data_IF_405940879118
#
_entry.id   IF_405940879118
#
_cell.length_a   1.000
_cell.length_b   1.000
_cell.length_c   1.000
_cell.angle_alpha   90.00
_cell.angle_beta   90.00
_cell.angle_gamma   90.00
#
_symmetry.space_group_name_H-M   'P 1'
#
loop_
_entity.id
_entity.type
_entity.pdbx_description
1 polymer ?
#
# COMPACT_ATOMS: atom_id res chain seq x y z
N UNK A 1 -6.68 8.25 -15.44
CA UNK A 1 -7.62 9.49 -16.16
C UNK A 1 -6.39 10.36 -15.76
N UNK A 2 -6.11 10.58 -14.30
CA UNK A 2 -5.07 12.16 -13.61
C UNK A 2 -3.51 11.78 -14.39
N UNK A 3 -3.02 10.73 -14.76
CA UNK A 3 -1.43 10.73 -15.44
C UNK A 3 -2.33 11.36 -16.61
N UNK A 4 -3.08 10.79 -17.22
CA UNK A 4 -3.03 11.26 -18.67
C UNK A 4 -3.48 13.08 -18.47
N UNK A 5 -4.35 14.03 -17.69
CA UNK A 5 -4.74 14.90 -17.45
C UNK A 5 -3.11 15.88 -16.63
N UNK A 6 -1.84 15.36 -16.93
CA UNK A 6 -0.57 15.61 -16.46
C UNK A 6 -0.27 15.66 -15.41
N UNK A 7 -1.10 14.81 -14.45
CA UNK A 7 -0.37 14.70 -12.51
C UNK A 7 0.71 14.03 -12.49
N UNK A 8 1.75 15.04 -11.55
CA UNK A 8 3.15 14.82 -11.92
C UNK A 8 3.22 13.77 -9.90
N UNK A 9 2.50 14.19 -9.13
CA UNK A 9 2.53 13.89 -7.84
C UNK A 9 1.06 13.46 -7.31
N UNK A 10 0.85 12.69 -6.68
CA UNK A 10 -0.19 12.09 -5.95
C UNK A 10 -0.53 12.34 -4.55
N UNK A 11 -1.41 12.41 -3.53
CA UNK A 11 -1.31 12.60 -2.36
C UNK A 11 -2.44 11.56 -1.98
N UNK A 12 -2.38 10.55 -1.32
CA UNK A 12 -3.17 9.42 -0.80
C UNK A 12 -3.52 9.96 0.60
N UNK A 13 -4.73 10.30 0.73
CA UNK A 13 -5.59 10.84 1.85
C UNK A 13 -5.91 9.12 2.92
N UNK A 14 -5.52 8.85 3.91
CA UNK A 14 -5.88 7.82 4.69
C UNK A 14 -6.35 7.85 6.10
N UNK A 15 -6.64 9.40 6.33
CA UNK A 15 -6.95 10.05 7.58
C UNK A 15 -8.45 9.77 7.66
N UNK A 16 -8.75 9.28 8.90
CA UNK A 16 -10.00 8.28 9.79
C UNK A 16 -10.20 7.05 9.06
N UNK A 17 -9.31 6.57 8.04
CA UNK A 17 -9.79 5.20 7.72
C UNK A 17 -8.99 3.87 8.91
N UNK A 18 -9.58 3.65 9.51
CA UNK A 18 -9.99 2.39 10.37
C UNK A 18 -9.20 1.40 9.79
N UNK A 19 -8.95 0.83 8.19
CA UNK A 19 -8.71 0.18 8.17
C UNK A 19 -9.15 -1.18 6.87
N UNK A 20 -9.52 -2.41 6.71
CA UNK A 20 -9.77 -2.98 6.16
C UNK A 20 -9.53 -4.37 5.78
N UNK A 21 -9.73 -5.02 4.65
CA UNK A 21 -9.24 -6.06 4.47
C UNK A 21 -7.54 -6.36 3.93
N UNK A 22 -6.79 -7.25 4.17
CA UNK A 22 -5.42 -6.89 4.30
C UNK A 22 -4.83 -7.07 2.72
N UNK A 23 -5.72 -8.00 2.07
CA UNK A 23 -5.18 -8.40 0.02
C UNK A 23 -5.47 -6.91 -0.45
N UNK A 24 -6.84 -5.88 -0.39
CA UNK A 24 -7.11 -4.59 -0.89
C UNK A 24 -5.69 -4.04 -0.71
N UNK A 25 -5.18 -3.50 0.51
CA UNK A 25 -3.86 -2.75 1.02
C UNK A 25 -2.71 -3.35 0.66
N UNK A 26 -2.73 -4.78 -0.02
CA UNK A 26 -1.53 -4.95 -0.40
C UNK A 26 -1.81 -4.81 -1.92
N UNK A 27 -2.98 -5.24 -2.62
CA UNK A 27 -3.07 -4.82 -4.16
C UNK A 27 -2.91 -3.42 -4.39
N UNK A 28 -3.16 -2.68 -3.73
CA UNK A 28 -2.94 -0.93 -3.81
C UNK A 28 -1.70 -0.93 -3.55
N UNK A 29 -1.01 -1.11 -2.32
CA UNK A 29 0.52 -1.08 -2.29
C UNK A 29 1.15 -1.02 -3.75
N UNK A 30 0.78 -2.60 -4.38
CA UNK A 30 2.03 -3.11 -5.53
C UNK A 30 1.52 -2.18 -6.56
N UNK A 31 0.78 -1.39 -6.08
CA UNK A 31 0.50 -0.09 -7.33
C UNK A 31 1.32 0.71 -7.23
N UNK A 32 2.03 1.37 -6.03
CA UNK A 32 3.40 2.39 -5.65
C UNK A 32 4.86 1.26 -6.25
N UNK A 33 4.94 -0.05 -5.95
CA UNK A 33 6.32 -0.39 -5.54
C UNK A 33 6.37 -1.10 -6.48
N UNK A 34 7.89 -1.22 -6.97
CA UNK A 34 8.41 -1.73 -8.12
C UNK A 34 9.04 -2.90 -8.52
N UNK A 35 9.00 -3.83 -9.10
CA UNK A 35 9.24 -5.10 -8.80
C UNK A 35 9.34 -6.19 -7.80
N UNK A 36 9.55 -6.92 -7.24
CA UNK A 36 9.25 -8.34 -6.29
C UNK A 36 9.65 -7.99 -5.15
N UNK A 37 9.02 -6.56 -4.61
CA UNK A 37 9.49 -6.03 -2.94
C UNK A 37 8.48 -7.14 -1.94
N UNK A 38 8.88 -6.90 -0.91
CA UNK A 38 8.12 -7.60 -0.16
C UNK A 38 7.01 -5.91 0.69
N UNK A 39 5.60 -6.64 0.67
CA UNK A 39 5.13 -5.29 1.09
C UNK A 39 4.77 -5.72 2.76
N UNK A 40 4.26 -6.82 3.10
CA UNK A 40 4.31 -6.92 4.38
C UNK A 40 4.45 -8.93 4.74
N UNK A 41 4.12 -9.41 6.19
CA UNK A 41 4.21 -10.65 6.14
C UNK A 41 3.61 -10.63 7.75
N UNK A 42 2.96 -12.00 7.21
CA UNK A 42 2.12 -12.23 8.83
C UNK A 42 3.12 -13.72 9.19
N UNK A 43 3.48 -13.39 10.63
CA UNK A 43 4.07 -14.84 11.45
C UNK A 43 3.23 -15.06 12.42
N UNK A 44 2.93 -16.11 12.93
CA UNK A 44 1.93 -16.56 14.08
C UNK A 44 3.16 -16.83 15.04
N UNK A 45 2.89 -17.72 16.40
CA UNK A 45 3.69 -18.20 16.86
C UNK A 45 3.53 -19.88 16.82
N UNK A 46 2.65 -20.31 16.19
CA UNK A 46 2.29 -21.94 15.30
C UNK A 46 2.07 -21.79 14.30
N UNK A 47 2.23 -20.46 13.37
CA UNK A 47 1.97 -20.58 12.07
C UNK A 47 2.82 -19.79 11.11
N UNK A 48 3.55 -20.46 10.38
CA UNK A 48 4.54 -20.31 9.28
C UNK A 48 4.53 -18.50 8.92
N UNK A 49 5.30 -18.62 8.49
CA UNK A 49 5.77 -16.96 7.90
C UNK A 49 4.71 -17.13 6.39
N UNK A 50 3.93 -15.82 6.47
CA UNK A 50 3.43 -15.81 4.95
C UNK A 50 4.07 -14.27 4.57
N UNK A 51 4.34 -14.38 3.61
CA UNK A 51 4.89 -13.33 2.71
C UNK A 51 3.67 -12.66 1.61
N UNK A 52 3.21 -11.27 2.18
CA UNK A 52 2.75 -10.52 0.69
C UNK A 52 3.74 -9.70 -0.16
N UNK A 53 3.90 -10.23 -1.26
CA UNK A 53 4.63 -9.57 -2.32
C UNK A 53 4.14 -8.60 -3.35
N UNK A 54 4.82 -8.07 -4.06
CA UNK A 54 4.43 -7.39 -5.40
C UNK A 54 4.49 -8.42 -6.62
N UNK A 55 3.65 -8.31 -6.97
CA UNK A 55 2.85 -9.51 -8.07
C UNK A 55 2.73 -8.98 -9.66
N UNK A 56 2.43 -7.59 -9.20
CA UNK A 56 1.85 -6.90 -10.94
C UNK A 56 2.50 -5.99 -11.39
N UNK A 57 3.66 -5.10 -12.19
CA UNK A 57 3.53 -3.84 -12.52
C UNK A 57 2.84 -3.04 -12.13
N UNK A 58 2.68 -1.57 -11.28
CA UNK A 58 2.27 -1.14 -10.99
C UNK A 58 1.67 0.29 -11.95
N UNK A 59 0.58 1.32 -11.29
CA UNK A 59 0.42 1.83 -12.39
C UNK A 59 1.25 3.39 -12.03
N UNK A 60 2.08 3.43 -10.29
CA UNK A 60 2.35 4.24 -10.26
C UNK A 60 3.72 4.33 -9.78
N UNK A 61 4.35 3.14 -9.73
CA UNK A 61 5.84 3.00 -9.21
C UNK A 61 6.94 3.94 -8.69
N UNK A 62 6.57 5.01 -10.37
CA UNK A 62 7.90 5.76 -10.35
C UNK A 62 7.23 7.00 -9.74
N UNK A 63 6.17 7.58 -9.28
CA UNK A 63 5.21 8.79 -9.03
C UNK A 63 5.51 8.99 -8.16
N UNK A 64 5.65 10.16 -7.85
CA UNK A 64 5.42 10.86 -6.42
C UNK A 64 5.00 10.58 -5.25
N UNK A 65 4.58 9.63 -4.29
CA UNK A 65 3.45 10.14 -3.38
C UNK A 65 3.90 10.48 -2.14
N UNK A 66 3.18 10.96 -2.19
CA UNK A 66 2.66 11.43 -0.03
C UNK A 66 1.24 10.93 0.24
N UNK A 67 1.95 9.92 1.32
CA UNK A 67 0.34 9.17 2.43
C UNK A 67 0.49 10.14 3.34
N UNK A 68 -1.07 10.66 3.67
CA UNK A 68 -1.80 11.43 4.72
C UNK A 68 -2.06 10.32 5.69
N UNK A 69 -1.90 10.76 6.80
CA UNK A 69 -2.85 9.71 7.75
C UNK A 69 -2.52 10.49 9.24
N UNK A 70 -3.70 9.68 10.26
CA UNK A 70 -4.03 10.38 11.45
C UNK A 70 -4.03 9.60 12.56
N UNK A 71 -4.00 9.72 13.89
CA UNK A 71 -4.29 9.10 14.98
C UNK A 71 -5.63 8.14 14.78
N UNK A 72 -6.47 7.74 13.67
CA UNK A 72 -7.52 6.98 13.35
C UNK A 72 -7.33 6.47 12.05
N UNK A 73 -6.45 6.27 12.21
CA UNK A 73 -5.73 5.30 11.03
C UNK A 73 -5.22 4.00 11.23
N UNK A 74 -5.92 2.96 10.55
CA UNK A 74 -5.44 1.67 11.38
C UNK A 74 -5.38 0.65 10.88
N UNK A 75 -4.62 -0.87 11.19
CA UNK A 75 -4.66 -2.28 10.49
C UNK A 75 -3.95 -1.71 8.98
N UNK A 76 -5.46 -2.34 8.08
CA UNK A 76 -4.99 -2.38 6.47
C UNK A 76 -4.36 -1.11 5.87
N UNK A 77 -4.84 0.13 6.71
CA UNK A 77 -4.16 1.76 6.16
C UNK A 77 -2.53 1.73 6.82
N UNK A 78 -2.12 1.16 7.78
CA UNK A 78 -0.66 1.03 8.39
C UNK A 78 -0.08 0.27 7.18
N UNK A 79 -0.65 -0.76 7.25
CA UNK A 79 0.75 -1.58 6.37
C UNK A 79 0.34 -1.00 4.91
N UNK A 80 -0.77 -0.44 4.30
CA UNK A 80 -0.21 0.24 2.61
C UNK A 80 0.92 1.82 3.38
N UNK A 81 1.04 2.00 4.61
CA UNK A 81 1.64 3.25 4.80
C UNK A 81 3.12 2.65 5.08
N UNK A 82 3.30 1.53 5.64
CA UNK A 82 4.49 0.77 6.13
C UNK A 82 5.58 -0.03 4.95
N UNK A 83 4.67 0.09 3.93
CA UNK A 83 5.03 -0.81 2.64
C UNK A 83 6.26 0.37 1.48
#
# INVERSE_FOLDING_TARGET
RLQKAGMQQLILDLRGNGGGLMNEATDIADEFLDGDKLIVYTQGDKVSRYDYRCQKEGLFEKGKLVVLIDETSASASEVLTGA
#
